data_IF_662855019106
#
_entry.id   IF_662855019106
#
_cell.length_a   1.000
_cell.length_b   1.000
_cell.length_c   1.000
_cell.angle_alpha   90.00
_cell.angle_beta   90.00
_cell.angle_gamma   90.00
#
_symmetry.space_group_name_H-M   'P 1'
#
loop_
_entity.id
_entity.type
_entity.pdbx_description
1 polymer ?
#
# COMPACT_ATOMS: atom_id res chain seq x y z
N UNK A 1 15.21 -33.57 -24.10
CA UNK A 1 14.72 -34.75 -24.46
C UNK A 1 13.87 -33.70 -25.43
N UNK A 2 13.46 -34.24 -26.78
CA UNK A 2 12.27 -33.41 -27.51
C UNK A 2 11.42 -34.73 -27.92
N UNK A 3 10.11 -34.13 -26.81
CA UNK A 3 9.06 -35.44 -26.79
C UNK A 3 7.89 -34.97 -28.13
N UNK A 4 8.29 -35.20 -29.45
CA UNK A 4 7.98 -34.84 -30.42
C UNK A 4 7.56 -36.11 -30.98
N UNK A 5 5.90 -36.69 -31.53
CA UNK A 5 5.51 -37.91 -32.31
C UNK A 5 5.44 -37.37 -34.09
N UNK A 6 6.43 -38.11 -34.86
CA UNK A 6 6.75 -37.77 -36.18
C UNK A 6 6.37 -39.55 -36.73
N UNK A 7 5.97 -39.53 -38.00
CA UNK A 7 5.61 -40.88 -38.67
C UNK A 7 7.25 -41.87 -38.52
N UNK A 8 8.56 -41.21 -39.12
CA UNK A 8 10.15 -41.19 -39.07
C UNK A 8 10.44 -41.61 -37.22
N UNK A 9 9.77 -41.47 -36.50
CA UNK A 9 10.69 -41.89 -34.96
C UNK A 9 10.00 -43.10 -34.24
N UNK A 10 11.09 -43.93 -33.86
CA UNK A 10 10.84 -45.04 -32.99
C UNK A 10 9.77 -44.85 -32.16
N UNK A 11 8.95 -45.81 -31.45
CA UNK A 11 8.05 -46.19 -30.46
C UNK A 11 9.09 -45.35 -29.05
N UNK A 12 8.28 -44.41 -28.05
CA UNK A 12 8.98 -44.38 -26.84
C UNK A 12 8.91 -45.54 -26.03
N UNK A 13 10.50 -45.47 -25.58
CA UNK A 13 11.01 -46.76 -24.61
C UNK A 13 10.34 -46.24 -23.15
N UNK A 14 11.18 -47.47 -22.57
CA UNK A 14 10.60 -47.06 -20.70
C UNK A 14 11.10 -45.87 -20.19
N UNK A 15 12.72 -45.61 -20.70
CA UNK A 15 13.39 -44.31 -20.33
C UNK A 15 12.44 -43.32 -20.80
N UNK A 16 11.77 -42.81 -21.79
CA UNK A 16 11.76 -41.95 -22.17
C UNK A 16 9.84 -41.72 -21.26
N UNK A 17 9.59 -42.74 -20.99
CA UNK A 17 8.55 -42.35 -20.12
C UNK A 17 9.19 -41.77 -18.62
N UNK A 18 10.27 -42.49 -17.97
CA UNK A 18 11.01 -41.75 -16.98
C UNK A 18 11.05 -40.23 -17.43
N UNK A 19 11.59 -40.00 -17.89
CA UNK A 19 11.78 -38.29 -18.28
C UNK A 19 10.64 -37.74 -18.34
N UNK A 20 9.67 -38.11 -19.19
CA UNK A 20 8.66 -37.36 -19.39
C UNK A 20 7.45 -37.30 -18.29
N UNK A 21 7.55 -38.40 -16.68
CA UNK A 21 7.39 -38.67 -15.82
C UNK A 21 8.11 -37.08 -15.22
N UNK A 22 9.28 -37.49 -15.19
CA UNK A 22 10.02 -35.70 -14.39
C UNK A 22 9.90 -34.88 -14.85
N UNK A 23 9.44 -34.64 -15.77
CA UNK A 23 9.27 -33.29 -16.45
C UNK A 23 7.83 -32.90 -16.64
N UNK A 24 6.92 -33.90 -16.17
CA UNK A 24 5.31 -33.52 -16.14
C UNK A 24 5.43 -33.00 -14.91
N UNK A 25 6.50 -33.71 -13.57
CA UNK A 25 6.12 -33.47 -12.41
C UNK A 25 7.01 -32.51 -12.00
N UNK A 26 7.69 -31.48 -12.84
CA UNK A 26 8.49 -30.41 -12.36
C UNK A 26 7.68 -29.31 -12.93
N UNK A 27 7.12 -29.69 -13.86
CA UNK A 27 5.93 -28.67 -14.66
C UNK A 27 4.75 -28.58 -13.75
N UNK A 28 4.08 -29.46 -13.33
CA UNK A 28 3.02 -29.95 -12.44
C UNK A 28 3.40 -28.95 -11.29
N UNK A 29 4.38 -28.79 -10.33
CA UNK A 29 4.81 -27.76 -9.17
C UNK A 29 5.39 -26.90 -9.78
N UNK A 30 5.49 -26.08 -11.32
CA UNK A 30 5.40 -25.12 -11.37
C UNK A 30 4.53 -24.37 -11.27
N UNK A 31 3.32 -24.97 -11.63
CA UNK A 31 2.13 -24.37 -12.26
C UNK A 31 1.06 -24.27 -10.87
N UNK A 32 1.50 -25.24 -10.27
CA UNK A 32 0.86 -25.65 -8.45
C UNK A 32 1.54 -24.29 -8.35
N UNK A 33 2.62 -24.10 -8.28
CA UNK A 33 3.25 -23.21 -7.15
C UNK A 33 2.88 -21.62 -8.18
N UNK A 34 3.10 -21.33 -8.95
CA UNK A 34 2.80 -20.05 -9.55
C UNK A 34 1.45 -19.98 -9.58
N UNK A 35 0.07 -21.24 -9.03
CA UNK A 35 -1.49 -20.64 -8.86
C UNK A 35 -1.47 -20.06 -7.78
N UNK A 36 -0.40 -20.69 -6.45
CA UNK A 36 -0.69 -20.59 -5.00
C UNK A 36 0.00 -18.93 -4.57
N UNK A 37 1.09 -18.47 -5.17
CA UNK A 37 1.39 -17.21 -5.41
C UNK A 37 0.91 -16.36 -6.64
N UNK A 38 -0.14 -16.41 -6.78
CA UNK A 38 -0.78 -15.89 -7.76
C UNK A 38 -2.13 -15.74 -6.84
N UNK A 39 -2.50 -16.37 -6.04
CA UNK A 39 -4.11 -16.48 -5.20
C UNK A 39 -3.69 -15.50 -4.21
N UNK A 40 -2.33 -15.80 -3.51
CA UNK A 40 -1.19 -14.95 -2.44
C UNK A 40 -1.67 -13.58 -2.68
N UNK A 41 -0.50 -13.69 -3.80
CA UNK A 41 -0.53 -11.80 -4.22
C UNK A 41 -2.09 -11.28 -4.69
N UNK A 42 -3.27 -12.50 -5.31
CA UNK A 42 -4.96 -11.33 -5.11
C UNK A 42 -4.87 -11.19 -3.84
N UNK A 43 -5.30 -12.02 -2.85
CA UNK A 43 -5.45 -11.65 -1.53
C UNK A 43 -4.39 -10.38 -1.05
N UNK A 44 -3.53 -10.41 -0.98
CA UNK A 44 -2.92 -8.99 -0.80
C UNK A 44 -3.17 -8.03 -1.09
N UNK A 45 -3.58 -7.69 -2.70
CA UNK A 45 -3.87 -6.32 -3.04
C UNK A 45 -4.74 -6.40 -3.03
N UNK A 46 -6.23 -7.31 -3.04
CA UNK A 46 -7.57 -7.19 -2.29
C UNK A 46 -7.34 -6.53 -0.64
N UNK A 47 -7.10 -7.12 0.12
CA UNK A 47 -6.39 -6.58 1.58
C UNK A 47 -6.16 -5.19 1.51
N UNK A 48 -5.22 -5.20 0.59
CA UNK A 48 -4.79 -3.75 0.83
C UNK A 48 -5.77 -2.52 0.24
N UNK A 49 -6.32 -2.91 -0.87
CA UNK A 49 -7.24 -1.55 -1.61
C UNK A 49 -8.57 -1.18 -0.85
N UNK A 50 -8.82 -2.28 0.08
CA UNK A 50 -9.98 -2.15 1.32
C UNK A 50 -9.60 -1.81 2.40
N UNK A 51 -8.12 -1.46 2.94
CA UNK A 51 -8.10 -0.51 3.39
C UNK A 51 -7.55 0.61 2.89
N UNK A 52 -7.15 1.37 2.01
CA UNK A 52 -7.60 2.49 1.22
C UNK A 52 -8.77 3.51 1.34
N UNK A 53 -8.63 4.58 1.09
CA UNK A 53 -9.88 5.45 0.99
C UNK A 53 -10.39 4.68 -0.53
N UNK A 54 -11.74 4.03 -0.30
CA UNK A 54 -12.32 4.43 -2.36
C UNK A 54 -12.53 5.25 -2.88
N UNK A 55 -13.03 6.02 -2.24
CA UNK A 55 -13.23 7.80 -3.00
C UNK A 55 -12.59 8.75 -2.01
N UNK A 56 -12.33 9.90 -2.80
CA UNK A 56 -11.92 10.91 -1.76
C UNK A 56 -13.61 12.39 -0.99
N UNK A 57 -13.22 12.60 -0.22
CA UNK A 57 -14.20 13.71 0.12
C UNK A 57 -14.21 14.89 -1.32
N UNK A 58 -15.23 15.55 -1.21
CA UNK A 58 -15.49 16.85 -1.62
C UNK A 58 -15.34 17.96 -1.31
N UNK A 59 -14.57 18.53 -0.41
CA UNK A 59 -14.75 19.32 0.60
C UNK A 59 -14.59 20.83 -0.71
N UNK A 60 -15.14 21.97 0.08
CA UNK A 60 -15.68 23.09 -1.20
C UNK A 60 -14.07 24.08 -1.17
N UNK A 61 -13.77 24.43 -2.40
CA UNK A 61 -12.74 25.14 -2.64
C UNK A 61 -11.21 23.98 -2.80
N UNK A 62 -11.43 22.70 -2.73
CA UNK A 62 -10.37 21.84 -2.62
C UNK A 62 -10.51 20.86 -3.54
N UNK A 63 -9.84 20.78 -4.72
CA UNK A 63 -10.01 19.57 -5.20
C UNK A 63 -8.86 18.20 -4.78
N UNK A 64 -9.16 17.35 -4.75
CA UNK A 64 -8.61 16.46 -4.00
C UNK A 64 -8.57 15.20 -5.34
N UNK A 65 -7.03 14.32 -5.24
CA UNK A 65 -6.82 13.65 -6.25
C UNK A 65 -5.85 12.71 -5.44
N UNK A 66 -6.16 11.17 -6.02
CA UNK A 66 -5.03 10.32 -5.26
C UNK A 66 -4.37 9.36 -6.23
N UNK A 67 -3.46 8.29 -6.67
CA UNK A 67 -2.87 7.06 -7.07
C UNK A 67 -2.23 6.56 -6.05
N UNK A 68 -2.53 5.28 -6.24
CA UNK A 68 -1.76 4.41 -5.14
C UNK A 68 -1.40 3.36 -6.19
N UNK A 69 0.30 2.96 -6.61
CA UNK A 69 0.63 1.76 -7.46
C UNK A 69 1.75 0.62 -6.19
N UNK A 70 1.26 -0.59 -6.22
CA UNK A 70 1.77 -1.20 -5.54
C UNK A 70 2.84 -1.84 -6.26
N UNK A 71 4.09 -2.15 -5.58
CA UNK A 71 5.35 -2.68 -6.44
C UNK A 71 4.96 -4.00 -6.73
N UNK A 72 4.49 -4.47 -8.00
CA UNK A 72 3.83 -5.43 -7.83
C UNK A 72 4.76 -7.10 -8.08
N UNK A 73 5.79 -7.26 -7.22
CA UNK A 73 6.52 -8.53 -7.34
C UNK A 73 6.70 -9.78 -6.51
N UNK A 74 6.22 -9.15 -5.33
CA UNK A 74 5.91 -10.39 -4.08
C UNK A 74 4.76 -10.37 -3.40
N UNK A 75 3.69 -11.58 -2.86
CA UNK A 75 2.95 -11.39 -2.56
C UNK A 75 2.66 -10.36 -0.72
N UNK A 76 2.99 -9.48 -0.98
CA UNK A 76 3.47 -8.49 0.11
C UNK A 76 2.00 -7.19 -0.11
N UNK A 77 2.02 -7.03 1.37
CA UNK A 77 0.79 -5.87 1.45
C UNK A 77 1.78 -4.79 1.82
N UNK A 78 1.24 -4.13 0.62
CA UNK A 78 2.13 -2.53 1.74
C UNK A 78 1.82 -1.99 3.03
N UNK A 79 2.55 -1.14 3.57
CA UNK A 79 2.49 -0.52 4.59
C UNK A 79 1.86 1.06 4.37
N UNK A 80 1.92 1.16 3.45
CA UNK A 80 1.95 2.54 2.46
C UNK A 80 0.35 3.11 3.22
N UNK A 81 -0.22 4.63 3.29
CA UNK A 81 -1.77 4.93 3.38
C UNK A 81 -1.30 5.93 2.74
N UNK A 82 -2.79 6.56 2.56
CA UNK A 82 -3.00 8.18 2.38
C UNK A 82 -4.38 8.14 3.26
N UNK A 83 -5.01 9.16 3.19
CA UNK A 83 -5.62 9.56 3.63
C UNK A 83 -6.49 10.90 3.14
N UNK A 84 -7.90 11.48 3.22
CA UNK A 84 -8.18 12.64 3.57
C UNK A 84 -9.16 12.63 4.42
N UNK A 85 -9.48 13.92 5.32
CA UNK A 85 -10.45 13.62 5.92
C UNK A 85 -11.11 15.15 6.27
N UNK A 86 -12.65 15.21 6.05
CA UNK A 86 -13.00 16.37 5.91
C UNK A 86 -12.88 16.93 7.30
N UNK A 87 -12.58 17.95 8.11
CA UNK A 87 -12.42 18.90 9.43
C UNK A 87 -13.97 19.93 9.12
N UNK A 88 -13.78 20.64 10.67
CA UNK A 88 -15.24 21.68 10.81
C UNK A 88 -14.57 23.01 9.73
N UNK A 89 -14.88 23.75 9.17
CA UNK A 89 -14.82 25.16 8.45
C UNK A 89 -14.67 24.74 7.39
N UNK A 90 -14.49 23.57 6.35
CA UNK A 90 -14.24 23.27 5.11
C UNK A 90 -13.01 23.14 5.06
N UNK A 91 -12.03 22.89 5.75
CA UNK A 91 -10.94 22.45 6.00
C UNK A 91 -10.52 21.22 5.67
N UNK A 92 -9.42 20.38 5.43
CA UNK A 92 -9.13 18.80 4.95
C UNK A 92 -8.07 18.83 5.54
N UNK A 93 -8.11 17.08 6.62
CA UNK A 93 -6.57 16.93 7.09
C UNK A 93 -6.16 16.06 5.34
N UNK A 94 -5.19 16.00 5.92
CA UNK A 94 -4.20 15.00 4.66
C UNK A 94 -3.38 14.36 5.17
N UNK A 95 -3.34 13.18 5.06
CA UNK A 95 -2.16 12.17 5.64
C UNK A 95 -1.28 11.53 4.68
N UNK A 96 -0.64 11.01 4.66
CA UNK A 96 0.79 9.79 3.86
C UNK A 96 1.47 9.47 4.75
N UNK A 97 1.49 8.34 4.68
CA UNK A 97 2.58 7.55 6.00
C UNK A 97 2.71 5.99 5.16
N UNK A 98 3.82 5.91 5.75
CA UNK A 98 4.44 4.31 5.53
C UNK A 98 4.93 3.48 6.66
N UNK A 99 4.61 2.47 6.88
CA UNK A 99 4.92 1.40 7.93
C UNK A 99 6.06 0.60 7.57
N UNK A 100 7.10 0.30 8.40
CA UNK A 100 8.13 -0.32 7.85
C UNK A 100 7.88 -1.73 7.67
N UNK A 101 7.91 -2.38 6.66
CA UNK A 101 7.94 -3.35 5.86
C UNK A 101 6.68 -3.60 5.05
N UNK A 102 6.58 -5.16 4.80
CA UNK A 102 5.48 -5.18 3.37
C UNK A 102 4.84 -6.58 4.16
N UNK A 103 4.02 -6.88 5.22
CA UNK A 103 3.62 -7.56 5.95
C UNK A 103 2.41 -7.98 5.90
N UNK A 104 1.12 -8.89 6.19
CA UNK A 104 0.20 -8.51 6.88
C UNK A 104 -0.01 -7.83 8.20
N UNK A 105 0.96 -8.35 8.70
CA UNK A 105 1.41 -7.70 10.68
C UNK A 105 1.59 -5.92 10.04
N UNK A 106 2.20 -5.75 8.86
CA UNK A 106 2.29 -4.21 8.83
C UNK A 106 1.70 -3.80 8.05
N UNK A 107 0.46 -4.35 7.04
CA UNK A 107 -0.90 -3.83 6.68
C UNK A 107 -2.04 -3.94 8.08
N UNK A 108 -1.69 -4.21 9.06
CA UNK A 108 -2.56 -4.38 10.24
C UNK A 108 -2.17 -3.32 10.97
N UNK A 109 -1.62 -2.90 11.18
CA UNK A 109 -0.66 -1.69 11.84
C UNK A 109 -0.91 -0.50 10.85
N UNK A 110 -0.80 -0.74 10.12
CA UNK A 110 -1.82 0.74 9.00
C UNK A 110 -2.85 0.55 9.12
N UNK A 111 -3.27 -0.18 9.29
CA UNK A 111 -5.03 0.00 9.44
C UNK A 111 -5.65 0.81 10.89
N UNK A 112 -4.78 0.50 11.83
CA UNK A 112 -5.05 0.80 12.92
C UNK A 112 -4.56 2.51 13.49
N UNK A 113 -3.13 2.77 12.27
CA UNK A 113 -2.56 3.73 12.49
C UNK A 113 -3.57 4.74 11.79
N UNK A 114 -4.20 4.35 10.50
CA UNK A 114 -5.15 5.11 9.63
C UNK A 114 -6.39 5.55 10.70
N UNK A 115 -7.00 4.34 11.55
CA UNK A 115 -8.00 4.48 12.01
C UNK A 115 -8.18 5.74 13.15
N UNK A 116 -7.29 5.45 14.03
CA UNK A 116 -6.67 6.46 14.96
C UNK A 116 -6.17 7.91 14.35
N UNK A 117 -5.79 8.11 13.22
CA UNK A 117 -5.45 9.44 12.81
C UNK A 117 -7.21 10.05 12.02
N UNK A 118 -7.42 9.19 11.75
CA UNK A 118 -9.31 9.36 11.36
C UNK A 118 -10.02 10.08 12.66
N UNK A 119 -9.99 9.59 14.00
CA UNK A 119 -10.97 9.75 14.89
C UNK A 119 -9.69 10.59 15.77
N UNK A 120 -8.64 10.77 15.76
CA UNK A 120 -7.78 12.12 15.80
C UNK A 120 -8.37 13.38 15.52
N UNK A 121 -8.25 13.37 13.86
CA UNK A 121 -8.84 14.14 13.28
C UNK A 121 -10.31 14.47 13.60
N UNK A 122 -10.66 13.85 14.16
CA UNK A 122 -12.50 14.06 14.17
C UNK A 122 -11.94 15.10 15.52
N UNK A 123 -11.46 15.41 16.42
CA UNK A 123 -11.26 15.85 17.77
C UNK A 123 -10.99 17.67 17.33
N UNK A 124 -10.70 17.27 15.79
CA UNK A 124 -9.69 18.91 15.13
C UNK A 124 -8.47 19.13 15.88
N UNK A 125 -7.60 17.90 16.79
CA UNK A 125 -6.48 18.42 17.45
C UNK A 125 -5.42 19.14 15.74
N UNK A 126 -4.64 20.43 16.91
CA UNK A 126 -3.43 20.24 16.08
C UNK A 126 -2.28 19.37 15.24
N UNK A 127 -2.29 19.51 14.05
CA UNK A 127 -1.21 18.97 13.24
C UNK A 127 -0.20 17.54 14.13
N UNK A 128 1.15 18.42 15.08
CA UNK A 128 1.83 17.54 15.47
C UNK A 128 1.35 16.78 17.07
N UNK A 129 0.17 17.11 17.47
CA UNK A 129 -0.67 16.67 18.33
C UNK A 129 -1.36 15.52 18.25
N UNK A 130 -1.83 14.94 16.51
CA UNK A 130 -2.00 13.98 16.23
C UNK A 130 -0.79 12.88 15.82
N UNK A 131 0.25 13.23 15.27
CA UNK A 131 1.37 12.74 15.41
C UNK A 131 1.85 12.38 16.48
N UNK A 132 2.11 13.10 17.42
CA UNK A 132 2.44 12.35 18.68
C UNK A 132 1.26 11.04 19.16
N UNK A 133 0.11 11.63 19.23
CA UNK A 133 -0.75 10.64 19.34
C UNK A 133 -0.67 9.25 18.88
N UNK A 134 -0.32 9.67 17.13
CA UNK A 134 0.53 7.93 16.41
C UNK A 134 1.62 7.52 16.88
N UNK A 135 2.71 8.19 17.12
CA UNK A 135 3.78 7.49 17.86
C UNK A 135 3.28 6.74 18.99
N UNK A 136 2.70 7.11 20.31
CA UNK A 136 2.34 6.78 21.01
C UNK A 136 1.62 5.41 20.84
N UNK A 137 0.42 5.43 19.65
CA UNK A 137 0.34 4.18 19.31
C UNK A 137 1.14 3.54 18.95
N UNK A 138 1.88 3.80 17.95
CA UNK A 138 3.08 2.72 17.49
C UNK A 138 3.52 2.34 18.34
N UNK A 139 3.54 2.77 19.40
CA UNK A 139 4.70 2.35 20.27
C UNK A 139 4.36 0.90 20.94
N UNK A 140 2.81 1.18 21.16
CA UNK A 140 1.94 0.38 21.81
C UNK A 140 1.90 -1.06 21.22
N UNK A 141 2.02 -0.52 20.10
CA UNK A 141 2.15 -1.96 18.68
C UNK A 141 3.37 -2.93 18.52
N UNK A 142 4.52 -2.14 19.21
CA UNK A 142 5.56 -2.90 19.52
C UNK A 142 6.63 -1.96 19.34
N UNK A 143 8.00 -2.77 19.91
CA UNK A 143 9.28 -1.37 19.96
C UNK A 143 9.92 -1.75 18.80
N UNK A 144 9.66 -2.69 17.75
CA UNK A 144 10.57 -3.14 16.46
C UNK A 144 9.14 -2.44 15.45
N UNK A 145 8.25 -1.74 15.99
CA UNK A 145 7.66 -0.99 14.61
C UNK A 145 8.08 0.20 14.44
N UNK A 146 8.58 0.68 13.11
CA UNK A 146 8.36 1.87 13.08
C UNK A 146 7.28 2.53 11.74
N UNK A 147 7.05 3.18 11.49
CA UNK A 147 6.32 4.20 10.77
C UNK A 147 6.57 5.74 10.33
N UNK A 148 6.77 6.03 9.07
CA UNK A 148 6.73 7.23 8.83
C UNK A 148 5.09 8.10 8.40
N UNK A 149 5.19 9.56 8.81
CA UNK A 149 4.04 9.92 8.56
C UNK A 149 4.31 10.95 8.63
N UNK A 150 3.44 12.51 7.17
CA UNK A 150 3.22 13.57 7.10
C UNK A 150 1.52 13.43 7.45
N UNK A 151 1.26 14.69 7.95
CA UNK A 151 0.03 15.37 8.36
C UNK A 151 -0.46 16.99 8.04
N UNK A 152 -0.94 16.82 6.86
CA UNK A 152 -1.16 18.09 6.61
C UNK A 152 -2.65 18.65 6.96
N UNK A 153 -2.93 20.13 7.52
CA UNK A 153 -4.24 20.42 7.65
C UNK A 153 -4.17 21.79 6.62
N UNK A 154 -5.14 21.83 5.64
CA UNK A 154 -5.39 22.56 4.12
C UNK A 154 -6.47 23.51 5.03
N UNK A 155 -6.37 25.09 5.12
CA UNK A 155 -7.85 26.06 5.21
C UNK A 155 -8.14 26.57 3.95
N UNK A 156 -9.16 26.01 3.16
CA UNK A 156 -9.29 27.19 1.95
C UNK A 156 -9.76 28.47 2.24
N UNK A 157 -9.92 29.00 3.20
CA UNK A 157 -10.83 30.28 3.47
C UNK A 157 -9.58 31.14 3.74
N UNK A 158 -8.61 30.33 4.53
CA UNK A 158 -7.23 31.47 4.68
C UNK A 158 -6.05 31.51 4.03
N UNK A 159 -6.15 30.10 2.69
CA UNK A 159 -5.50 29.54 1.95
C UNK A 159 -3.80 28.93 2.61
N UNK A 160 -4.25 28.27 4.11
CA UNK A 160 -3.03 28.11 4.50
C UNK A 160 -2.81 26.85 4.84
N UNK A 161 -1.66 26.10 4.75
CA UNK A 161 -1.48 24.90 4.71
C UNK A 161 -0.87 24.63 6.05
N UNK A 162 -1.00 24.03 7.13
CA UNK A 162 -0.03 23.25 8.16
C UNK A 162 -0.09 21.96 8.43
N UNK A 163 1.66 21.95 8.53
CA UNK A 163 2.33 20.56 8.49
C UNK A 163 3.01 20.29 9.34
N UNK A 164 2.75 18.93 10.09
CA UNK A 164 3.31 17.88 10.87
C UNK A 164 4.36 16.77 10.00
N UNK A 165 5.35 16.61 10.37
CA UNK A 165 6.07 15.96 9.80
C UNK A 165 6.83 14.87 10.70
N UNK A 166 6.67 13.31 10.55
CA UNK A 166 7.24 12.09 11.23
C UNK A 166 7.93 11.47 10.52
N UNK A 167 9.03 11.98 10.03
CA UNK A 167 10.29 11.31 9.04
C UNK A 167 9.74 10.75 7.80
N UNK A 168 8.85 11.19 7.11
CA UNK A 168 8.29 11.42 5.87
C UNK A 168 9.28 11.97 4.81
N UNK A 169 9.21 11.65 3.57
CA UNK A 169 9.45 12.28 2.56
C UNK A 169 8.62 13.71 2.40
N UNK A 170 9.29 15.07 2.72
CA UNK A 170 8.41 16.11 2.21
C UNK A 170 7.76 16.64 1.22
N UNK A 171 6.52 17.06 1.23
CA UNK A 171 5.69 17.47 0.54
C UNK A 171 6.11 18.43 -0.80
N UNK A 172 5.71 18.27 -2.06
CA UNK A 172 5.79 19.20 -3.25
C UNK A 172 5.31 20.39 -3.40
N UNK A 173 4.99 21.33 -3.58
CA UNK A 173 4.55 21.96 -3.69
C UNK A 173 4.60 22.43 -5.81
N UNK A 174 3.18 22.58 -6.39
CA UNK A 174 3.45 22.61 -7.69
C UNK A 174 3.14 24.14 -7.87
N UNK A 175 3.37 25.08 -7.96
CA UNK A 175 3.20 26.12 -8.75
C UNK A 175 2.28 26.33 -10.09
N UNK A 176 1.18 27.46 -10.34
CA UNK A 176 0.80 27.25 -11.64
C UNK A 176 1.67 27.21 -12.66
N UNK A 177 3.20 27.78 -12.57
CA UNK A 177 3.62 27.90 -13.89
C UNK A 177 4.66 26.40 -14.04
N UNK A 178 4.38 25.79 -13.46
CA UNK A 178 5.09 24.10 -13.25
C UNK A 178 6.11 24.10 -12.49
N UNK A 179 6.63 25.08 -12.03
CA UNK A 179 7.67 25.14 -10.80
C UNK A 179 6.92 24.02 -9.74
N UNK A 180 8.28 23.28 -9.53
CA UNK A 180 7.81 22.43 -8.35
C UNK A 180 9.12 22.84 -6.92
N UNK A 181 8.53 23.46 -5.79
CA UNK A 181 9.41 23.46 -4.37
C UNK A 181 9.14 22.41 -3.50
N UNK A 182 9.89 22.10 -2.39
CA UNK A 182 9.95 21.12 -1.36
C UNK A 182 9.86 22.01 -0.42
#
# INVERSE_FOLDING_TARGET
AVFLRRPDRPAFEADDLLVAAQLATHSALGIDKAVLYGREAYIADELQRTMLPETLPRPTGVRLASRYLPAAETARVGGDWYDAIPLPGSRVALVVGDVMGHSMTSAAIMGQLRTTAQTLAGLDLPPQEVLHHLDEQAQRLGSDRMATCLYAVYDPVSHRITIANAGHPPPVLLHLGGRAEV
#
